data_IF_156587050846
#
_entry.id   IF_156587050846
#
_cell.length_a   1.000
_cell.length_b   1.000
_cell.length_c   1.000
_cell.angle_alpha   90.00
_cell.angle_beta   90.00
_cell.angle_gamma   90.00
#
_symmetry.space_group_name_H-M   'P 1'
#
loop_
_entity.id
_entity.type
_entity.pdbx_description
1 polymer ?
#
# COMPACT_ATOMS: atom_id res chain seq x y z
N UNK A 1 -9.74 25.01 15.55
CA UNK A 1 -9.03 23.82 15.88
C UNK A 1 -9.82 22.51 15.25
N UNK A 2 -8.69 22.14 14.07
CA UNK A 2 -9.12 20.77 13.54
C UNK A 2 -8.27 19.71 13.41
N UNK A 3 -9.03 18.52 13.83
CA UNK A 3 -8.13 17.33 13.61
C UNK A 3 -8.69 16.65 12.63
N UNK A 4 -7.26 15.56 11.85
CA UNK A 4 -7.89 14.84 10.82
C UNK A 4 -8.20 13.77 11.40
N UNK A 5 -8.99 12.90 10.48
CA UNK A 5 -8.93 11.58 10.31
C UNK A 5 -8.94 10.85 9.02
N UNK A 6 -8.10 9.86 8.87
CA UNK A 6 -7.76 9.52 7.39
C UNK A 6 -7.87 8.01 7.17
N UNK A 7 -8.64 7.45 6.39
CA UNK A 7 -8.83 6.05 6.60
C UNK A 7 -7.97 5.14 4.73
N UNK A 8 -6.87 4.81 4.86
CA UNK A 8 -6.54 4.20 3.70
C UNK A 8 -7.31 2.30 3.11
N UNK A 9 -8.15 2.13 2.65
CA UNK A 9 -8.63 1.05 2.17
C UNK A 9 -7.51 0.45 1.01
N UNK A 10 -7.30 -0.97 1.36
CA UNK A 10 -6.87 -1.38 0.26
C UNK A 10 -7.62 -2.49 -0.08
N UNK A 11 -7.83 -3.00 -1.81
CA UNK A 11 -8.90 -4.00 -2.14
C UNK A 11 -8.58 -4.93 -2.82
N UNK A 12 -9.06 -6.04 -2.79
CA UNK A 12 -8.20 -7.79 -3.76
C UNK A 12 -9.30 -7.61 -4.66
N UNK A 13 -8.86 -8.03 -5.78
CA UNK A 13 -9.97 -8.62 -7.37
C UNK A 13 -9.60 -9.95 -7.04
N UNK A 14 -10.01 -10.99 -6.89
CA UNK A 14 -10.14 -12.49 -7.40
C UNK A 14 -9.74 -12.84 -8.86
N UNK A 15 -8.67 -13.83 -8.62
CA UNK A 15 -8.52 -14.80 -9.48
C UNK A 15 -7.83 -16.13 -8.61
N UNK A 16 -7.93 -17.18 -9.39
CA UNK A 16 -7.35 -18.35 -8.84
C UNK A 16 -6.06 -18.30 -8.28
N UNK A 17 -5.83 -18.00 -7.08
CA UNK A 17 -3.93 -17.72 -6.91
C UNK A 17 -3.45 -18.68 -5.50
N UNK A 18 -2.39 -19.76 -5.38
CA UNK A 18 -1.78 -19.97 -3.81
C UNK A 18 -2.09 -19.29 -2.59
N UNK A 19 -2.40 -18.04 -2.97
CA UNK A 19 -2.58 -16.72 -1.72
C UNK A 19 -3.43 -15.74 -2.12
N UNK A 20 -4.04 -15.59 -1.20
CA UNK A 20 -5.27 -14.61 -1.03
C UNK A 20 -4.85 -13.75 0.02
N UNK A 21 -4.65 -12.53 -0.30
CA UNK A 21 -4.77 -11.43 0.17
C UNK A 21 -5.91 -10.83 0.65
N UNK A 22 -5.72 -10.56 2.44
CA UNK A 22 -6.63 -9.74 3.00
C UNK A 22 -6.70 -8.24 2.45
N UNK A 23 -8.04 -8.19 2.76
CA UNK A 23 -8.24 -6.08 2.96
C UNK A 23 -7.60 -5.91 3.83
N UNK A 24 -6.75 -4.68 3.84
CA UNK A 24 -6.23 -3.77 5.03
C UNK A 24 -6.20 -2.26 4.66
N UNK A 25 -6.82 -1.97 6.15
CA UNK A 25 -7.42 -0.57 6.13
C UNK A 25 -5.98 0.18 7.05
N UNK A 26 -5.23 0.98 6.76
CA UNK A 26 -4.36 1.70 7.52
C UNK A 26 -5.06 3.51 7.90
N UNK A 27 -5.14 3.42 9.33
CA UNK A 27 -5.62 4.64 9.82
C UNK A 27 -4.84 4.95 10.48
N UNK A 28 -4.23 6.68 9.84
CA UNK A 28 -3.12 7.81 9.99
C UNK A 28 -3.94 8.18 11.57
N UNK A 29 -3.21 8.54 12.50
CA UNK A 29 -3.06 9.29 13.48
C UNK A 29 -3.41 10.63 13.27
N UNK A 30 -4.92 11.43 13.51
CA UNK A 30 -4.91 13.21 13.40
C UNK A 30 -3.19 13.63 13.03
N UNK A 31 -2.94 14.26 12.09
CA UNK A 31 -1.51 15.42 11.97
C UNK A 31 -1.94 16.83 11.86
N UNK A 32 -1.52 17.71 12.60
CA UNK A 32 -1.60 18.97 12.41
C UNK A 32 -1.86 19.74 11.50
N UNK A 33 -2.19 20.70 11.44
CA UNK A 33 -2.40 21.40 10.51
C UNK A 33 -0.83 21.94 9.96
N UNK A 34 -0.52 22.35 11.14
CA UNK A 34 1.28 23.44 11.41
C UNK A 34 2.23 22.06 10.66
N UNK A 35 2.14 20.81 10.61
CA UNK A 35 3.21 19.81 10.34
C UNK A 35 3.26 19.70 8.90
N UNK A 36 1.70 20.66 8.00
CA UNK A 36 1.54 20.58 6.63
C UNK A 36 2.03 21.08 5.75
N UNK A 37 2.49 22.12 6.37
CA UNK A 37 3.24 23.61 5.54
C UNK A 37 4.33 23.22 4.75
N UNK A 38 4.95 22.26 4.52
CA UNK A 38 6.21 21.84 3.69
C UNK A 38 6.07 20.95 2.86
N UNK A 39 6.40 21.23 1.65
CA UNK A 39 6.09 20.00 0.83
C UNK A 39 7.02 18.85 1.00
N UNK A 40 6.31 17.65 0.85
CA UNK A 40 7.42 16.38 1.50
C UNK A 40 7.10 15.60 2.89
N UNK A 41 7.99 14.94 2.92
CA UNK A 41 6.82 13.64 3.90
C UNK A 41 6.66 14.10 5.38
N UNK A 42 5.83 13.92 5.88
CA UNK A 42 5.49 14.13 7.64
C UNK A 42 6.11 12.88 8.41
N UNK A 43 6.73 12.64 8.66
CA UNK A 43 7.92 11.38 9.01
C UNK A 43 7.75 10.98 10.65
N UNK A 44 7.09 12.07 11.06
CA UNK A 44 7.01 12.09 12.42
C UNK A 44 5.42 11.13 12.70
N UNK A 45 4.72 11.06 11.72
CA UNK A 45 3.25 10.75 12.09
C UNK A 45 3.31 9.50 10.92
N UNK A 46 3.63 8.36 11.54
CA UNK A 46 3.72 7.01 10.74
C UNK A 46 2.84 6.25 11.56
N UNK A 47 2.47 5.29 10.61
CA UNK A 47 1.36 4.23 11.42
C UNK A 47 1.53 2.56 10.83
N UNK A 48 1.45 1.80 11.36
CA UNK A 48 2.12 0.65 10.69
C UNK A 48 0.51 -0.26 10.36
N UNK A 49 0.07 -1.18 9.30
CA UNK A 49 -0.56 -1.82 9.15
C UNK A 49 0.32 -3.64 8.51
N UNK A 50 -0.38 -4.45 8.57
CA UNK A 50 0.20 -6.00 7.90
C UNK A 50 -0.89 -6.28 7.05
N UNK A 51 0.18 -6.39 5.51
CA UNK A 51 -0.91 -6.82 4.32
C UNK A 51 -0.44 -8.59 5.12
N UNK A 52 -2.10 -9.15 4.96
CA UNK A 52 -1.73 -10.32 5.32
C UNK A 52 -2.11 -11.01 3.93
N UNK A 53 -1.49 -12.02 3.84
CA UNK A 53 -1.55 -13.03 2.78
C UNK A 53 -1.46 -14.50 3.31
N UNK A 54 -3.13 -15.01 3.20
CA UNK A 54 -3.68 -16.18 3.73
C UNK A 54 -3.01 -17.20 2.24
N UNK A 55 -2.38 -18.56 2.78
CA UNK A 55 -1.61 -18.78 1.28
C UNK A 55 -2.34 -20.70 2.01
N UNK A 56 -2.52 -20.74 3.12
CA UNK A 56 -3.34 -22.22 3.40
C UNK A 56 -4.20 -22.48 2.75
N UNK A 57 -3.75 -24.39 1.93
CA UNK A 57 -5.11 -24.54 1.40
C UNK A 57 -5.68 -24.18 -0.09
N UNK A 58 -5.09 -23.09 -0.44
CA UNK A 58 -5.65 -22.21 -1.76
C UNK A 58 -5.47 -23.06 -2.76
N UNK A 59 -4.61 -24.33 -2.47
CA UNK A 59 -3.71 -24.95 -3.64
C UNK A 59 -4.59 -25.99 -4.14
N UNK A 60 -5.58 -25.80 -5.19
CA UNK A 60 -6.52 -26.71 -5.78
C UNK A 60 -5.41 -27.03 -7.02
N UNK A 61 -4.50 -26.42 -7.00
CA UNK A 61 -3.39 -26.70 -8.61
C UNK A 61 -2.00 -27.04 -8.20
N UNK A 62 -1.39 -27.94 -8.36
CA UNK A 62 -0.43 -28.48 -7.51
C UNK A 62 1.12 -28.02 -8.44
N UNK A 63 0.48 -27.26 -9.46
CA UNK A 63 1.55 -26.66 -10.36
C UNK A 63 1.72 -25.30 -9.96
N UNK A 64 0.98 -24.57 -9.56
CA UNK A 64 1.10 -23.15 -8.71
C UNK A 64 2.31 -23.28 -7.86
N UNK A 65 2.05 -24.29 -6.81
CA UNK A 65 3.10 -24.06 -5.81
C UNK A 65 4.49 -24.66 -5.97
N UNK A 66 4.83 -24.63 -6.98
CA UNK A 66 6.25 -24.49 -7.64
C UNK A 66 6.67 -23.18 -8.73
N UNK A 67 5.81 -22.12 -8.53
CA UNK A 67 5.96 -20.70 -9.14
C UNK A 67 7.01 -20.11 -7.72
N UNK A 68 7.12 -19.07 -8.41
CA UNK A 68 7.94 -17.72 -7.64
C UNK A 68 6.66 -16.88 -7.45
N UNK A 69 6.33 -16.80 -6.43
CA UNK A 69 5.34 -15.15 -5.92
C UNK A 69 6.08 -13.97 -5.88
N UNK A 70 5.28 -13.12 -6.25
CA UNK A 70 5.43 -12.10 -6.86
C UNK A 70 4.61 -10.95 -6.09
N UNK A 71 4.63 -10.35 -5.17
CA UNK A 71 3.61 -9.32 -4.39
C UNK A 71 3.64 -7.75 -4.67
N UNK A 72 2.85 -7.18 -5.26
CA UNK A 72 3.18 -5.59 -5.75
C UNK A 72 1.89 -4.91 -5.42
N UNK A 73 2.00 -3.44 -5.57
CA UNK A 73 0.94 -2.80 -4.98
C UNK A 73 0.38 -2.07 -6.58
N UNK A 74 -0.79 -1.95 -6.45
CA UNK A 74 -0.96 -0.47 -7.60
C UNK A 74 -2.49 0.06 -7.24
N UNK A 75 -2.39 1.59 -7.70
CA UNK A 75 -3.31 2.32 -8.21
C UNK A 75 -3.31 3.49 -9.24
N UNK A 76 -4.08 3.74 -9.44
CA UNK A 76 -4.48 5.09 -10.46
C UNK A 76 -4.39 5.91 -9.84
N UNK A 77 -4.57 6.35 -8.64
CA UNK A 77 -3.86 7.48 -7.62
C UNK A 77 -2.39 7.98 -7.41
N UNK A 78 -1.89 7.03 -7.93
CA UNK A 78 -0.04 7.00 -8.08
C UNK A 78 0.28 8.45 -8.44
N UNK A 79 1.02 9.41 -7.70
CA UNK A 79 1.24 10.67 -8.48
C UNK A 79 1.86 10.69 -9.61
N UNK A 80 2.00 11.51 -10.14
CA UNK A 80 2.61 11.49 -11.65
C UNK A 80 4.32 12.04 -11.64
N UNK A 81 4.36 12.90 -10.99
CA UNK A 81 6.09 13.05 -9.85
C UNK A 81 6.57 11.99 -9.33
N UNK A 82 6.06 11.06 -8.62
CA UNK A 82 6.55 10.34 -7.78
C UNK A 82 5.63 8.91 -7.61
N UNK A 83 6.16 7.45 -8.09
CA UNK A 83 5.47 6.81 -7.77
C UNK A 83 5.27 6.01 -6.55
N UNK A 84 6.06 6.92 -5.69
CA UNK A 84 5.68 6.18 -3.99
C UNK A 84 5.24 7.24 -3.27
N UNK A 85 4.25 7.94 -4.11
CA UNK A 85 3.15 8.91 -3.74
C UNK A 85 1.83 8.31 -4.08
N UNK A 86 1.10 8.22 -3.17
CA UNK A 86 -0.42 7.78 -3.58
C UNK A 86 -1.41 9.33 -3.00
N UNK A 87 -2.04 10.09 -4.48
CA UNK A 87 -2.61 11.04 -3.85
C UNK A 87 -4.07 10.31 -3.37
N UNK A 88 -4.90 11.66 -2.57
CA UNK A 88 -6.16 10.88 -1.77
C UNK A 88 -7.07 11.08 -2.67
N UNK A 89 -8.56 10.25 -3.13
CA UNK A 89 -9.55 10.48 -3.67
C UNK A 89 -9.96 11.84 -3.45
N UNK A 90 -10.14 12.86 -3.12
CA UNK A 90 -10.27 14.30 -2.91
C UNK A 90 -9.21 15.25 -2.68
N UNK A 91 -8.74 15.82 -4.20
CA UNK A 91 -7.49 16.87 -4.09
C UNK A 91 -7.50 17.74 -3.07
N UNK A 92 -7.00 17.84 -2.00
CA UNK A 92 -6.35 18.35 -0.54
C UNK A 92 -4.56 18.16 -0.84
N UNK A 93 -3.91 18.76 -1.43
CA UNK A 93 -2.56 18.75 -1.26
C UNK A 93 -2.18 17.49 -0.38
N UNK A 94 -2.56 16.90 0.35
CA UNK A 94 -1.84 15.85 1.34
C UNK A 94 -2.00 14.29 0.51
N UNK A 95 -0.87 13.56 0.13
CA UNK A 95 -1.43 11.89 -0.25
C UNK A 95 -0.51 11.65 0.89
N UNK A 96 -0.35 10.03 1.06
CA UNK A 96 0.18 9.40 1.32
C UNK A 96 1.39 8.79 0.79
N UNK A 97 2.61 7.77 1.44
CA UNK A 97 3.72 6.74 1.58
C UNK A 97 3.52 5.68 2.15
N UNK A 98 4.37 4.65 1.22
CA UNK A 98 3.85 3.37 2.20
C UNK A 98 5.81 3.08 2.21
N UNK A 99 6.13 2.46 2.88
CA UNK A 99 7.21 1.74 3.61
C UNK A 99 7.21 0.34 4.06
N UNK A 100 8.38 -0.97 3.74
CA UNK A 100 8.49 -2.13 3.91
C UNK A 100 9.02 -1.53 5.43
N UNK A 101 9.45 -3.32 6.07
CA UNK A 101 9.78 -3.15 7.38
C UNK A 101 11.44 -2.83 7.46
N UNK A 102 12.10 -2.51 6.28
CA UNK A 102 13.46 -1.47 6.11
C UNK A 102 13.05 -0.57 6.46
N UNK A 103 12.18 0.03 6.21
CA UNK A 103 11.30 1.78 5.78
C UNK A 103 12.46 2.35 4.34
N UNK A 104 12.29 1.14 3.57
CA UNK A 104 12.67 1.38 2.42
C UNK A 104 11.05 1.84 1.71
N UNK A 105 11.37 2.88 0.69
CA UNK A 105 10.23 3.72 0.13
C UNK A 105 9.49 2.19 -0.93
N UNK A 106 8.20 2.16 -0.60
CA UNK A 106 7.29 1.35 -1.91
C UNK A 106 6.81 2.14 -2.88
N UNK A 107 7.14 1.37 -3.94
CA UNK A 107 6.71 1.82 -5.18
C UNK A 107 5.63 1.10 -5.48
N UNK A 108 4.35 2.15 -6.67
CA UNK A 108 3.19 1.59 -6.50
C UNK A 108 2.95 1.81 -7.80
N UNK A 109 2.60 0.57 -8.53
CA UNK A 109 2.68 0.29 -9.98
C UNK A 109 1.34 1.73 -10.48
N UNK A 110 1.09 1.74 -11.95
CA UNK A 110 0.03 3.00 -12.22
C UNK A 110 -0.31 2.25 -13.33
N UNK A 111 -1.71 1.65 -13.83
CA UNK A 111 -2.18 1.35 -14.45
C UNK A 111 -2.02 -0.41 -14.93
N UNK A 112 -1.57 -0.96 -16.04
CA UNK A 112 -1.51 -2.38 -15.88
C UNK A 112 -0.22 -3.11 -15.92
N UNK A 113 0.91 -2.15 -16.29
CA UNK A 113 2.55 -2.36 -16.24
C UNK A 113 3.11 -2.77 -14.47
N UNK A 114 3.76 -3.90 -14.50
CA UNK A 114 4.54 -3.87 -13.12
C UNK A 114 5.74 -3.70 -13.28
N UNK A 115 5.93 -2.79 -12.63
CA UNK A 115 7.27 -2.16 -12.53
C UNK A 115 8.25 -2.21 -11.22
N UNK A 116 7.61 -2.45 -10.22
CA UNK A 116 7.77 -2.77 -8.81
C UNK A 116 7.00 -3.57 -8.04
N UNK A 117 8.11 -4.54 -7.39
CA UNK A 117 7.79 -5.61 -6.96
C UNK A 117 8.01 -5.27 -5.00
N UNK A 118 6.98 -5.97 -4.48
CA UNK A 118 7.51 -5.47 -2.61
C UNK A 118 8.01 -6.62 -2.38
N UNK A 119 7.46 -7.85 -2.28
CA UNK A 119 7.92 -9.18 -1.99
C UNK A 119 8.06 -10.37 -3.33
N UNK A 120 8.74 -10.91 -2.62
CA UNK A 120 8.79 -12.04 -3.66
C UNK A 120 8.94 -13.56 -2.61
N UNK A 121 8.39 -14.41 -3.34
CA UNK A 121 8.60 -15.84 -2.56
C UNK A 121 9.21 -16.40 -3.49
N UNK A 122 10.36 -17.39 -2.80
CA UNK A 122 11.29 -17.86 -4.03
C UNK A 122 10.48 -19.74 -5.06
N UNK A 123 10.88 -20.13 -5.77
CA UNK A 123 10.14 -21.48 -6.33
C UNK A 123 9.83 -22.19 -5.40
N UNK A 124 9.32 -22.95 -4.90
CA UNK A 124 8.74 -24.26 -4.13
C UNK A 124 9.57 -23.93 -2.58
N UNK A 125 9.06 -22.75 -2.35
CA UNK A 125 9.56 -22.37 -0.81
C UNK A 125 7.69 -22.83 -0.85
N UNK A 126 7.72 -24.04 0.39
CA UNK A 126 6.47 -24.06 1.05
C UNK A 126 5.80 -23.04 1.73
N UNK A 127 4.97 -22.05 1.04
CA UNK A 127 3.91 -21.17 1.52
C UNK A 127 2.78 -21.74 1.46
N UNK A 128 2.89 -22.42 2.63
CA UNK A 128 1.51 -22.65 3.57
C UNK A 128 0.94 -22.53 4.70
N UNK A 129 1.10 -20.78 4.71
CA UNK A 129 1.32 -20.52 6.17
C UNK A 129 -0.01 -18.98 5.87
N UNK A 130 -0.13 -18.92 7.08
CA UNK A 130 -0.58 -17.27 6.55
C UNK A 130 0.94 -15.95 6.74
N UNK A 131 0.76 -15.44 6.32
CA UNK A 131 2.37 -14.37 5.97
C UNK A 131 1.74 -12.94 6.49
N UNK A 132 2.56 -12.27 7.46
CA UNK A 132 2.31 -11.05 7.63
C UNK A 132 3.34 -9.97 7.10
N UNK A 133 3.13 -9.01 5.85
CA UNK A 133 4.30 -8.21 5.94
C UNK A 133 3.72 -7.18 6.40
N UNK A 134 4.59 -6.27 6.91
CA UNK A 134 4.51 -5.03 7.73
C UNK A 134 4.91 -3.82 6.94
N UNK A 135 3.93 -2.89 6.06
CA UNK A 135 4.28 -1.74 6.29
C UNK A 135 3.70 -0.55 6.46
N UNK A 136 4.45 0.97 6.64
CA UNK A 136 4.29 1.95 7.43
C UNK A 136 3.32 3.16 6.28
N UNK A 137 2.62 3.39 6.67
CA UNK A 137 2.10 4.57 5.97
C UNK A 137 2.37 5.76 6.96
N UNK A 138 2.63 7.07 6.03
CA UNK A 138 2.96 8.14 6.36
C UNK A 138 2.44 9.58 5.69
N UNK A 139 1.82 10.36 6.05
CA UNK A 139 1.93 11.57 4.98
C UNK A 139 2.67 11.91 4.15
N UNK A 140 2.24 12.75 3.17
CA UNK A 140 3.15 13.47 2.24
C UNK A 140 2.56 14.57 1.40
N UNK A 141 3.32 15.91 1.85
CA UNK A 141 2.44 16.69 1.31
C UNK A 141 2.97 17.25 0.12
N UNK A 142 1.58 17.04 -1.10
CA UNK A 142 2.19 17.13 -2.32
C UNK A 142 1.60 18.71 -2.95
N UNK A 143 1.47 19.84 -2.24
CA UNK A 143 0.95 21.17 -2.34
C UNK A 143 0.01 21.78 -1.15
N UNK A 144 1.58 22.48 -0.36
CA UNK A 144 0.89 23.37 0.70
C UNK A 144 -0.20 23.91 0.46
N UNK A 145 -0.34 24.62 -0.46
CA UNK A 145 -1.12 25.55 -0.82
C UNK A 145 -2.71 25.34 -0.98
N UNK A 146 -2.98 24.07 -1.14
CA UNK A 146 -4.67 23.00 -1.25
C UNK A 146 -4.65 22.18 0.37
N UNK A 147 -3.38 22.46 1.02
CA UNK A 147 -4.27 22.08 2.00
C UNK A 147 -5.09 22.53 2.69
N UNK A 148 -6.06 21.86 3.38
CA UNK A 148 -7.58 22.03 3.71
C UNK A 148 -8.18 21.01 4.79
N UNK A 149 -8.63 21.28 6.43
CA UNK A 149 -9.06 20.25 7.32
C UNK A 149 -10.15 19.78 6.68
N UNK A 150 -9.67 18.24 7.12
CA UNK A 150 -11.14 17.13 6.40
C UNK A 150 -10.45 15.70 6.42
N UNK A 151 -11.52 14.94 6.06
CA UNK A 151 -11.15 13.51 5.81
C UNK A 151 -10.10 13.19 4.69
N UNK A 152 -9.25 12.30 4.35
CA UNK A 152 -8.45 12.05 3.51
C UNK A 152 -8.70 10.20 3.21
N UNK A 153 -9.08 10.17 2.05
CA UNK A 153 -8.45 8.58 2.06
C UNK A 153 -7.95 8.67 0.60
N UNK A 154 -7.36 7.02 0.70
CA UNK A 154 -6.50 6.94 -1.03
C UNK A 154 -6.87 5.35 -0.82
N UNK A 155 -6.81 4.61 -1.85
CA UNK A 155 -6.60 3.28 -2.35
C UNK A 155 -5.56 2.65 -3.09
N UNK A 156 -5.23 1.23 -2.84
CA UNK A 156 -4.44 0.41 -3.72
C UNK A 156 -4.96 -0.71 -3.70
N UNK A 157 -4.51 -1.28 -4.65
CA UNK A 157 -4.70 -2.92 -5.10
C UNK A 157 -4.14 -3.57 -4.34
N UNK A 158 -3.70 -4.85 -3.81
CA UNK A 158 -2.61 -5.53 -3.25
C UNK A 158 -3.01 -6.98 -4.37
N UNK A 159 -1.33 -6.98 -5.87
CA UNK A 159 -1.36 -7.83 -6.80
C UNK A 159 -0.58 -9.31 -6.46
N UNK A 160 -1.07 -9.94 -6.63
CA UNK A 160 -0.41 -11.38 -6.05
C UNK A 160 -0.16 -11.76 -7.58
N UNK A 161 1.02 -12.33 -8.13
CA UNK A 161 1.47 -12.67 -9.48
C UNK A 161 2.23 -14.09 -9.25
N UNK A 162 2.07 -14.87 -9.91
CA UNK A 162 3.10 -16.26 -10.30
C UNK A 162 3.89 -16.14 -11.57
N UNK A 163 5.21 -16.34 -11.14
CA UNK A 163 6.05 -16.47 -12.25
C UNK A 163 6.72 -18.21 -12.22
#
# INVERSE_FOLDING_TARGET
>A
KGVYKASLTINYNRKETTCAPQNLTITLDPVPMTKLRAKGEVSEFSKQGDIILDCKNQVRNAMLTSRQIAVNLRSDLVWDENEAVLKPDNDNGVGFILRDSNRSLLKINKGVAINSIFKTYAKGSAVNSVEAIPVFATYYVLDPAKVKAGPLQSKALIVVSYN
#
